data_IF_713212888927
#
_entry.id   IF_713212888927
#
_cell.length_a   1.000
_cell.length_b   1.000
_cell.length_c   1.000
_cell.angle_alpha   90.00
_cell.angle_beta   90.00
_cell.angle_gamma   90.00
#
_symmetry.space_group_name_H-M   'P 1'
#
loop_
_entity.id
_entity.type
_entity.pdbx_description
1 polymer ?
#
# COMPACT_ATOMS: atom_id res chain seq x y z
N UNK A 1 -15.02 0.57 3.84
CA UNK A 1 -14.55 2.04 3.89
C UNK A 1 -13.22 1.46 5.32
N UNK A 2 -13.81 0.88 6.43
CA UNK A 2 -12.78 0.79 7.99
C UNK A 2 -11.49 -0.09 6.96
N UNK A 3 -11.90 -1.30 6.59
CA UNK A 3 -10.66 -2.15 5.77
C UNK A 3 -9.74 -1.40 4.82
N UNK A 4 -10.22 -0.91 3.75
CA UNK A 4 -9.14 0.18 2.95
C UNK A 4 -8.63 0.71 3.80
N UNK A 5 -8.68 1.36 4.81
CA UNK A 5 -8.01 2.80 5.52
C UNK A 5 -7.42 1.62 6.54
N UNK A 6 -7.98 1.08 7.34
CA UNK A 6 -6.90 0.11 7.79
C UNK A 6 -5.57 -0.19 6.98
N UNK A 7 -6.25 -1.27 5.62
CA UNK A 7 -5.06 -2.06 5.09
C UNK A 7 -4.07 -0.88 4.72
N UNK A 8 -4.90 0.32 4.34
CA UNK A 8 -3.66 1.35 3.40
C UNK A 8 -2.64 1.62 4.47
N UNK A 9 -2.96 2.34 5.89
CA UNK A 9 -2.23 2.92 6.40
C UNK A 9 -1.05 1.35 7.26
N UNK A 10 -1.21 0.00 7.28
CA UNK A 10 -0.79 -0.71 8.30
C UNK A 10 0.28 -1.18 6.89
N UNK A 11 -0.36 -1.51 5.83
CA UNK A 11 0.61 -1.64 4.71
C UNK A 11 1.93 -0.67 4.09
N UNK A 12 1.24 0.94 4.21
CA UNK A 12 1.98 2.05 4.16
C UNK A 12 2.85 1.85 5.26
N UNK A 13 3.28 1.43 6.28
CA UNK A 13 3.90 1.94 7.24
C UNK A 13 4.75 1.00 7.41
N UNK A 14 4.42 -1.04 7.40
CA UNK A 14 5.50 -1.59 6.67
C UNK A 14 6.52 -1.75 5.38
N UNK A 15 5.41 -0.25 4.49
CA UNK A 15 6.23 -0.77 3.02
C UNK A 15 7.43 0.74 3.51
N UNK A 16 7.43 1.59 4.31
CA UNK A 16 7.99 2.55 5.28
C UNK A 16 9.59 1.75 5.53
N UNK A 17 9.16 0.90 6.48
CA UNK A 17 10.23 0.04 6.80
C UNK A 17 10.75 -0.83 5.98
N UNK A 18 10.13 -1.43 5.52
CA UNK A 18 10.79 -2.21 4.05
C UNK A 18 11.88 -1.88 2.90
N UNK A 19 10.67 -0.31 2.23
CA UNK A 19 11.69 0.72 1.92
C UNK A 19 12.82 1.29 1.50
N UNK A 20 12.86 1.96 3.24
CA UNK A 20 14.15 2.30 4.07
C UNK A 20 14.91 1.55 4.28
N UNK A 21 14.39 -0.15 4.27
CA UNK A 21 15.47 -0.81 5.00
C UNK A 21 16.64 -1.59 3.63
N UNK A 22 15.70 -1.31 2.38
CA UNK A 22 16.05 -1.85 1.17
C UNK A 22 16.86 -0.48 0.63
N UNK A 23 16.97 0.66 0.22
CA UNK A 23 17.67 1.70 0.32
C UNK A 23 18.37 2.28 0.95
N UNK A 24 18.43 2.31 2.32
CA UNK A 24 19.19 2.88 3.17
C UNK A 24 20.85 1.83 3.51
N UNK A 25 19.81 0.18 3.71
CA UNK A 25 21.19 -0.43 4.17
C UNK A 25 21.41 -1.52 3.40
N UNK A 26 22.55 -2.12 3.33
CA UNK A 26 23.45 -3.45 3.12
C UNK A 26 23.28 -4.62 3.85
N UNK A 27 22.80 -5.25 3.63
CA UNK A 27 22.74 -6.66 4.76
C UNK A 27 22.51 -7.69 3.37
N UNK A 28 23.14 -9.24 3.94
CA UNK A 28 23.14 -10.66 3.18
C UNK A 28 21.47 -10.65 3.51
N UNK A 29 21.17 -11.21 2.34
CA UNK A 29 19.89 -12.04 1.87
C UNK A 29 18.45 -10.96 1.48
N UNK A 30 19.27 -9.30 1.68
CA UNK A 30 18.20 -8.51 0.78
C UNK A 30 17.64 -8.79 -0.36
N UNK A 31 18.35 -9.50 -0.64
CA UNK A 31 17.78 -10.04 -2.32
C UNK A 31 16.10 -10.97 -2.14
N UNK A 32 16.58 -12.08 -1.14
CA UNK A 32 15.35 -13.02 -0.98
C UNK A 32 14.21 -12.02 0.07
N UNK A 33 14.56 -11.23 0.54
CA UNK A 33 13.76 -10.42 1.66
C UNK A 33 12.95 -9.86 0.34
N UNK A 34 13.20 -8.79 -0.37
CA UNK A 34 13.00 -7.88 -1.03
C UNK A 34 11.76 -9.30 -2.07
N UNK A 35 12.45 -10.17 -2.53
CA UNK A 35 11.47 -11.37 -3.61
C UNK A 35 10.26 -11.98 -2.57
N UNK A 36 10.72 -12.06 -1.68
CA UNK A 36 9.73 -12.80 -0.46
C UNK A 36 8.33 -11.79 -0.42
N UNK A 37 8.83 -10.16 -0.21
CA UNK A 37 7.74 -9.34 -0.27
C UNK A 37 6.78 -9.36 -1.47
N UNK A 38 7.63 -9.07 -2.87
CA UNK A 38 7.20 -9.19 -3.99
C UNK A 38 6.41 -9.78 -4.26
N UNK A 39 6.77 -11.55 -3.85
CA UNK A 39 5.59 -12.85 -4.48
C UNK A 39 4.45 -12.60 -4.48
N UNK A 40 3.49 -12.07 -3.56
CA UNK A 40 2.22 -11.65 -3.83
C UNK A 40 1.64 -11.31 -5.33
N UNK A 41 2.59 -10.19 -6.14
CA UNK A 41 2.63 -9.77 -6.90
C UNK A 41 2.55 -10.75 -8.19
N UNK A 42 3.71 -11.85 -7.83
CA UNK A 42 3.57 -12.74 -9.01
C UNK A 42 3.14 -14.37 -9.27
N UNK A 43 2.26 -14.12 -7.60
CA UNK A 43 1.35 -15.54 -7.43
C UNK A 43 -0.35 -15.05 -8.32
N UNK A 44 -0.81 -15.85 -9.10
CA UNK A 44 -2.34 -15.54 -8.77
C UNK A 44 -3.12 -15.45 -7.67
N UNK A 45 -3.65 -14.57 -8.08
CA UNK A 45 -4.49 -13.87 -6.33
C UNK A 45 -5.60 -15.08 -5.81
N UNK A 46 -5.85 -15.37 -6.48
CA UNK A 46 -7.20 -16.78 -5.46
C UNK A 46 -5.90 -17.50 -5.13
N UNK A 47 -4.70 -18.05 -5.37
CA UNK A 47 -3.77 -18.99 -4.73
C UNK A 47 -3.35 -18.44 -3.45
N UNK A 48 -3.27 -16.94 -3.18
CA UNK A 48 -2.78 -16.32 -2.41
C UNK A 48 -3.91 -16.30 -1.05
N UNK A 49 -5.08 -15.80 -1.99
CA UNK A 49 -6.57 -15.77 -1.21
C UNK A 49 -6.78 -17.23 -0.57
N UNK A 50 -6.38 -18.68 -1.20
CA UNK A 50 -7.23 -19.39 -0.66
C UNK A 50 -5.86 -20.24 0.69
N UNK A 51 -4.74 -19.79 -0.08
CA UNK A 51 -3.50 -20.11 1.23
C UNK A 51 -3.65 -19.30 2.48
N UNK A 52 -4.30 -17.94 2.12
CA UNK A 52 -4.64 -17.17 3.15
C UNK A 52 -5.27 -17.70 4.26
N UNK A 53 -6.54 -18.25 3.47
CA UNK A 53 -8.02 -19.15 4.22
C UNK A 53 -7.28 -19.86 5.41
N UNK A 54 -6.64 -20.85 4.51
CA UNK A 54 -6.08 -21.85 5.20
C UNK A 54 -5.22 -21.63 6.75
N UNK A 55 -3.91 -20.79 6.66
CA UNK A 55 -3.39 -20.48 7.49
C UNK A 55 -4.40 -19.78 8.58
N UNK A 56 -5.39 -19.45 8.33
CA UNK A 56 -6.77 -18.85 9.01
C UNK A 56 -6.94 -19.61 9.90
N UNK A 57 -7.67 -20.77 9.13
CA UNK A 57 -8.24 -21.95 9.54
C UNK A 57 -6.98 -22.62 10.46
N UNK A 58 -6.02 -22.98 10.19
CA UNK A 58 -5.12 -23.91 11.11
C UNK A 58 -4.81 -23.19 12.29
N UNK A 59 -4.56 -21.61 12.20
CA UNK A 59 -4.32 -20.58 13.15
C UNK A 59 -5.70 -20.85 14.35
N UNK A 60 -6.77 -21.26 13.99
CA UNK A 60 -8.07 -21.24 14.80
C UNK A 60 -8.66 -19.16 14.66
N UNK A 61 -7.99 -18.73 13.74
CA UNK A 61 -8.65 -17.35 13.46
C UNK A 61 -10.02 -17.92 12.89
N UNK A 62 -11.15 -16.63 13.59
CA UNK A 62 -12.68 -17.04 12.80
C UNK A 62 -12.56 -15.73 11.67
N UNK A 63 -12.97 -15.87 10.55
CA UNK A 63 -12.88 -14.92 9.43
C UNK A 63 -13.72 -13.81 9.58
N UNK A 64 -13.51 -12.54 9.60
CA UNK A 64 -13.85 -11.54 10.14
C UNK A 64 -13.13 -10.81 8.95
N UNK A 65 -13.86 -9.07 9.13
CA UNK A 65 -13.15 -7.88 8.61
C UNK A 65 -11.42 -7.99 8.76
N UNK A 66 -11.17 -8.14 10.55
CA UNK A 66 -9.86 -8.24 10.60
C UNK A 66 -9.27 -9.10 9.99
N UNK A 67 -9.25 -10.96 9.35
CA UNK A 67 -8.88 -11.51 8.70
C UNK A 67 -8.94 -10.82 7.26
N UNK A 68 -10.08 -9.87 6.60
CA UNK A 68 -9.65 -9.01 5.60
C UNK A 68 -8.74 -8.32 5.43
N UNK A 69 -8.52 -7.20 6.44
CA UNK A 69 -7.48 -6.24 6.35
C UNK A 69 -5.97 -6.72 6.04
N UNK A 70 -6.05 -7.81 7.16
CA UNK A 70 -4.31 -9.16 6.87
C UNK A 70 -4.02 -9.17 5.35
N UNK A 71 -5.01 -10.18 4.79
CA UNK A 71 -5.10 -10.31 3.67
C UNK A 71 -4.84 -8.65 2.63
N UNK A 72 -5.73 -7.88 2.75
CA UNK A 72 -5.51 -6.84 1.93
C UNK A 72 -3.57 -5.72 2.19
N UNK A 73 -3.85 -6.44 2.99
CA UNK A 73 -2.42 -5.67 3.84
C UNK A 73 -1.20 -6.31 2.68
N UNK A 74 -1.12 -7.73 3.25
CA UNK A 74 -0.55 -8.75 2.50
C UNK A 74 -0.33 -8.31 1.13
N UNK A 75 -1.43 -8.10 0.09
CA UNK A 75 -0.94 -8.06 -1.15
C UNK A 75 -0.77 -6.30 -1.17
N UNK A 76 -1.28 -5.58 -0.62
CA UNK A 76 -0.90 -3.67 -0.44
C UNK A 76 0.37 -3.66 -0.23
N UNK A 77 1.86 -4.66 0.37
CA UNK A 77 2.77 -4.41 0.98
C UNK A 77 4.14 -3.86 -0.07
N UNK A 78 3.40 -5.12 -1.26
CA UNK A 78 4.60 -4.88 -2.32
C UNK A 78 4.62 -2.86 -3.06
N UNK A 79 3.36 -2.84 -3.42
CA UNK A 79 2.56 -1.86 -4.40
C UNK A 79 3.47 0.05 -3.01
N UNK A 80 3.28 -0.50 -1.88
CA UNK A 80 3.85 0.65 -0.89
C UNK A 80 4.75 0.77 -0.79
N UNK A 81 5.88 -0.80 -1.03
CA UNK A 81 7.31 -1.00 -0.55
C UNK A 81 7.95 -0.08 -2.28
N UNK A 82 6.82 -0.39 -3.56
CA UNK A 82 7.59 0.54 -4.56
C UNK A 82 7.58 1.81 -5.15
N UNK A 83 6.26 2.16 -4.17
CA UNK A 83 6.04 3.58 -4.44
C UNK A 83 6.77 4.47 -3.16
N UNK A 84 7.11 4.01 -2.06
CA UNK A 84 7.93 4.49 -1.38
C UNK A 84 9.79 4.49 -1.63
N UNK A 85 9.93 3.21 -1.66
CA UNK A 85 11.19 3.11 -2.95
C UNK A 85 11.48 4.12 -3.94
N UNK A 86 11.17 4.45 -4.36
CA UNK A 86 11.23 5.51 -5.01
C UNK A 86 11.31 6.93 -4.59
N UNK A 87 10.65 7.43 -3.31
CA UNK A 87 9.98 8.19 -3.04
C UNK A 87 12.02 8.61 -1.96
N UNK A 88 12.28 7.16 -1.28
CA UNK A 88 13.47 7.11 -0.75
C UNK A 88 14.69 7.80 -2.04
N UNK A 89 14.81 6.97 -2.61
CA UNK A 89 15.87 6.50 -3.82
C UNK A 89 16.03 8.88 -4.23
N UNK A 90 14.85 9.00 -4.26
CA UNK A 90 14.61 10.52 -5.37
C UNK A 90 14.91 11.60 -4.35
N UNK A 91 15.64 11.26 -3.08
CA UNK A 91 15.99 11.95 -2.00
C UNK A 91 16.99 11.54 -1.35
N UNK A 92 18.04 13.10 -1.31
CA UNK A 92 19.78 13.43 -1.31
C UNK A 92 19.89 12.57 0.20
N UNK A 93 20.72 11.74 0.05
CA UNK A 93 21.12 10.94 1.53
C UNK A 93 21.66 11.98 1.58
N UNK A 94 23.14 12.74 1.73
CA UNK A 94 23.62 13.86 2.33
C UNK A 94 23.05 14.88 2.89
N UNK A 95 21.73 14.54 3.18
CA UNK A 95 20.63 15.62 3.76
C UNK A 95 20.60 14.60 5.61
N UNK A 96 20.27 13.36 5.19
CA UNK A 96 20.52 12.40 6.64
C UNK A 96 21.97 12.89 7.34
N UNK A 97 22.94 12.62 6.19
CA UNK A 97 24.41 12.43 6.68
C UNK A 97 24.89 13.69 7.69
N UNK A 98 24.47 14.93 6.87
CA UNK A 98 24.55 16.52 7.41
C UNK A 98 23.64 16.31 8.89
N UNK A 99 22.39 16.02 8.72
CA UNK A 99 21.50 15.68 9.87
C UNK A 99 22.50 15.37 11.05
N UNK A 100 22.95 14.00 11.11
CA UNK A 100 23.87 13.04 11.94
C UNK A 100 25.37 13.55 12.04
N UNK A 101 26.08 14.63 11.42
CA UNK A 101 27.29 15.46 11.77
C UNK A 101 27.02 16.66 12.73
N UNK A 102 25.43 17.10 12.32
CA UNK A 102 25.68 18.11 13.66
C UNK A 102 24.74 17.60 14.96
N UNK A 103 24.82 15.99 15.40
CA UNK A 103 24.48 14.84 16.36
C UNK A 103 23.34 14.88 16.68
N UNK A 104 22.48 14.70 15.67
CA UNK A 104 21.06 14.38 15.76
C UNK A 104 21.32 13.01 15.68
N UNK A 105 20.15 12.27 16.33
CA UNK A 105 20.29 11.02 16.29
C UNK A 105 19.72 10.14 15.08
N UNK A 106 19.40 9.36 14.69
CA UNK A 106 18.93 8.74 14.05
C UNK A 106 17.95 8.25 13.77
N UNK A 107 17.27 8.58 14.88
CA UNK A 107 15.09 8.92 15.20
C UNK A 107 15.41 9.94 14.84
N UNK A 108 15.95 10.87 15.22
CA UNK A 108 15.39 12.47 15.49
C UNK A 108 15.74 12.55 13.67
N UNK A 109 17.14 12.38 12.71
CA UNK A 109 16.80 12.33 11.39
C UNK A 109 16.12 12.02 10.50
N UNK A 110 15.42 10.78 11.11
CA UNK A 110 14.17 10.09 10.03
C UNK A 110 13.12 11.06 10.61
N UNK A 111 12.45 11.38 11.93
CA UNK A 111 11.44 12.52 11.60
C UNK A 111 11.72 13.69 11.25
N UNK A 112 12.59 13.69 11.14
CA UNK A 112 12.79 15.68 11.33
C UNK A 112 13.19 15.94 9.60
N UNK A 113 13.86 15.03 8.81
CA UNK A 113 14.59 15.29 7.36
C UNK A 113 14.14 14.09 6.55
N UNK A 114 14.14 12.97 7.23
CA UNK A 114 13.74 11.76 5.90
C UNK A 114 12.40 11.98 5.92
N UNK A 115 11.41 12.04 7.07
CA UNK A 115 10.07 12.10 6.87
C UNK A 115 8.94 12.49 5.90
N UNK A 116 9.74 14.29 6.20
CA UNK A 116 9.14 15.14 5.74
C UNK A 116 9.67 15.30 4.24
N UNK A 117 10.19 14.69 3.86
CA UNK A 117 11.35 14.50 2.68
C UNK A 117 10.27 13.39 1.76
N UNK A 118 9.62 12.56 2.36
CA UNK A 118 9.37 11.28 1.71
C UNK A 118 7.72 11.50 1.79
N UNK A 119 7.42 12.60 2.75
CA UNK A 119 6.08 12.49 3.08
C UNK A 119 4.99 12.47 1.70
N UNK A 120 5.54 13.20 0.45
CA UNK A 120 4.52 13.41 -0.70
C UNK A 120 4.62 11.63 -1.25
N UNK A 121 5.46 11.18 -1.52
CA UNK A 121 5.77 9.54 -1.39
C UNK A 121 4.61 8.44 -0.47
N UNK A 122 4.60 8.80 0.76
CA UNK A 122 4.04 8.38 2.08
C UNK A 122 2.30 8.54 1.53
N UNK A 123 1.71 9.79 1.01
CA UNK A 123 0.59 10.16 0.82
C UNK A 123 0.30 9.68 -0.50
N UNK A 124 1.39 9.16 -1.45
CA UNK A 124 0.52 8.63 -2.96
C UNK A 124 0.25 6.80 -2.22
N UNK A 125 1.75 6.22 -1.43
CA UNK A 125 1.39 4.84 -0.97
C UNK A 125 0.27 5.25 -0.13
N UNK A 126 -0.59 5.91 0.52
CA UNK A 126 -1.80 5.64 1.52
C UNK A 126 -2.79 5.66 0.47
N UNK A 127 -2.73 6.62 -0.62
CA UNK A 127 -3.78 6.54 -2.05
C UNK A 127 -3.76 5.52 -3.04
N UNK A 128 -2.95 4.96 -3.06
CA UNK A 128 -2.71 3.63 -4.11
C UNK A 128 -3.12 2.67 -3.47
N UNK A 129 -3.04 2.35 -1.68
CA UNK A 129 -2.94 1.21 -0.62
C UNK A 129 -4.82 0.83 -0.64
N UNK A 130 -4.89 1.78 -0.60
CA UNK A 130 -6.18 2.12 -0.67
C UNK A 130 -7.50 1.99 -1.40
N UNK A 131 -7.05 2.31 -2.72
CA UNK A 131 -7.51 2.08 -4.29
C UNK A 131 -7.98 0.83 -4.05
N UNK A 132 -6.10 0.02 -3.88
CA UNK A 132 -6.72 -1.09 -3.93
C UNK A 132 -7.39 -2.09 -3.16
N UNK A 133 -7.28 -1.83 -1.77
CA UNK A 133 -8.20 -2.58 -0.75
C UNK A 133 -9.48 -2.01 -1.37
N UNK A 134 -10.07 -1.05 -1.50
CA UNK A 134 -11.65 -0.61 -2.11
C UNK A 134 -12.17 -1.22 -3.02
N UNK A 135 -11.06 -1.93 -3.90
CA UNK A 135 -11.34 -2.69 -5.03
C UNK A 135 -11.22 -4.31 -5.24
N UNK A 136 -10.88 -4.56 -4.23
CA UNK A 136 -10.34 -5.99 -3.97
C UNK A 136 -11.50 -6.74 -3.64
N UNK A 137 -11.53 -7.42 -4.48
CA UNK A 137 -13.32 -8.40 -4.06
C UNK A 137 -12.20 -10.25 -3.61
N UNK A 138 -11.31 -10.69 -4.45
CA UNK A 138 -10.61 -11.85 -4.53
C UNK A 138 -10.42 -12.11 -2.89
N UNK A 139 -9.43 -11.69 -2.67
CA UNK A 139 -9.05 -11.61 -0.91
C UNK A 139 -10.13 -11.61 0.27
N UNK A 140 -11.05 -11.02 -0.38
CA UNK A 140 -12.21 -10.18 0.99
C UNK A 140 -12.91 -11.46 0.86
N UNK A 141 -13.59 -11.81 -0.48
CA UNK A 141 -14.48 -13.62 -0.66
C UNK A 141 -14.08 -14.86 -0.16
N UNK A 142 -12.52 -15.37 0.20
CA UNK A 142 -12.37 -16.03 0.89
C UNK A 142 -12.13 -15.81 2.53
N UNK A 143 -11.79 -14.30 2.94
CA UNK A 143 -11.09 -14.09 4.22
C UNK A 143 -12.49 -13.74 5.29
N UNK A 144 -13.66 -12.64 4.58
CA UNK A 144 -14.52 -12.33 5.13
C UNK A 144 -15.57 -13.38 5.29
N UNK A 145 -16.08 -12.77 7.06
CA UNK A 145 -17.00 -13.90 7.79
C UNK A 145 -18.14 -13.66 7.55
N UNK A 146 -19.12 -13.18 8.60
CA UNK A 146 -20.85 -12.51 7.92
C UNK A 146 -20.53 -11.54 7.89
N UNK A 147 -19.68 -10.60 7.30
CA UNK A 147 -19.93 -9.01 7.10
C UNK A 147 -19.53 -9.13 5.93
N UNK A 148 -19.85 -8.29 4.79
CA UNK A 148 -19.68 -8.17 3.36
C UNK A 148 -18.92 -7.20 3.19
N UNK A 149 -17.41 -7.09 2.30
CA UNK A 149 -16.91 -5.75 1.91
C UNK A 149 -17.70 -5.27 0.60
N UNK A 150 -17.49 -3.93 0.15
CA UNK A 150 -18.23 -3.41 -0.85
C UNK A 150 -18.69 -4.15 -2.19
N UNK A 151 -17.15 -4.78 -2.73
CA UNK A 151 -17.63 -5.21 -3.74
C UNK A 151 -17.97 -6.66 -3.87
N UNK A 152 -17.67 -7.63 -2.52
CA UNK A 152 -18.44 -8.63 -2.57
C UNK A 152 -20.38 -8.24 -2.24
N UNK A 153 -20.57 -7.13 -1.40
CA UNK A 153 -22.05 -6.66 -1.59
C UNK A 153 -22.77 -6.24 -3.19
N UNK A 154 -21.20 -5.71 -3.69
CA UNK A 154 -22.02 -5.65 -5.29
C UNK A 154 -22.57 -6.84 -5.78
N UNK A 155 -21.31 -8.03 -5.82
CA UNK A 155 -21.27 -9.35 -6.21
C UNK A 155 -22.63 -10.20 -6.10
N UNK A 156 -22.73 -9.97 -4.82
CA UNK A 156 -23.86 -10.46 -4.13
C UNK A 156 -25.29 -10.28 -4.53
N UNK A 157 -25.40 -8.76 -5.23
CA UNK A 157 -26.67 -8.29 -5.64
C UNK A 157 -26.84 -8.20 -7.44
N UNK A 158 -25.58 -8.50 -7.58
CA UNK A 158 -26.31 -8.66 -9.14
C UNK A 158 -26.96 -10.26 -10.04
N UNK A 159 -27.27 -11.14 -8.80
CA UNK A 159 -28.14 -12.01 -9.24
C UNK A 159 -29.69 -11.44 -9.43
N UNK A 160 -29.79 -10.10 -8.38
CA UNK A 160 -31.54 -9.89 -8.62
C UNK A 160 -31.69 -9.14 -9.75
N UNK A 161 -32.27 -9.17 -11.02
CA UNK A 161 -32.40 -8.42 -11.90
C UNK A 161 -33.27 -6.93 -11.47
N UNK A 162 -34.09 -6.89 -10.53
CA UNK A 162 -34.77 -5.68 -9.91
C UNK A 162 -33.69 -4.22 -9.47
N UNK A 163 -32.68 -5.31 -9.00
CA UNK A 163 -31.44 -4.11 -8.32
C UNK A 163 -30.18 -3.94 -9.15
N UNK A 164 -30.49 -4.36 -10.71
CA UNK A 164 -29.04 -4.01 -11.73
C UNK A 164 -29.01 -2.71 -11.15
N UNK A 165 -29.63 -2.10 -11.91
CA UNK A 165 -29.93 -0.46 -12.21
C UNK A 165 -29.09 0.31 -11.01
N UNK A 166 -29.45 -0.09 -9.24
CA UNK A 166 -28.49 0.47 -8.49
C UNK A 166 -27.15 -0.22 -8.33
N UNK A 167 -27.21 -1.21 -8.78
CA UNK A 167 -25.51 -1.86 -8.40
C UNK A 167 -24.99 -1.26 -9.51
N UNK A 168 -25.19 -1.18 -10.45
CA UNK A 168 -24.39 -0.39 -12.07
C UNK A 168 -24.08 0.46 -11.58
N UNK A 169 -25.13 1.60 -11.14
CA UNK A 169 -24.59 2.89 -10.41
C UNK A 169 -23.99 2.85 -9.23
N UNK A 170 -23.78 2.12 -8.01
CA UNK A 170 -22.88 1.83 -7.13
C UNK A 170 -21.44 1.87 -7.92
N UNK A 171 -21.20 0.85 -8.89
CA UNK A 171 -19.91 -0.12 -9.22
C UNK A 171 -19.49 1.36 -10.23
N UNK A 172 -20.52 1.88 -10.76
CA UNK A 172 -19.58 3.12 -11.53
C UNK A 172 -19.04 4.60 -10.77
N UNK A 173 -20.12 4.83 -9.53
CA UNK A 173 -19.35 5.18 -9.11
C UNK A 173 -17.32 5.02 -7.81
N UNK A 174 -18.04 3.41 -7.51
CA UNK A 174 -16.70 2.96 -7.38
C UNK A 174 -15.31 3.07 -8.01
N UNK A 175 -15.88 2.83 -9.74
CA UNK A 175 -14.67 3.01 -10.23
C UNK A 175 -14.51 4.54 -10.51
N UNK A 176 -15.14 5.39 -10.82
CA UNK A 176 -15.09 6.91 -10.77
C UNK A 176 -14.23 7.47 -9.29
N UNK A 177 -14.27 6.71 -8.38
CA UNK A 177 -13.45 7.08 -6.98
C UNK A 177 -12.76 6.40 -7.15
N UNK A 178 -11.84 5.33 -7.38
CA UNK A 178 -10.99 5.00 -7.48
C UNK A 178 -9.82 5.71 -9.04
N UNK A 179 -10.67 5.65 -9.97
CA UNK A 179 -9.96 6.38 -11.42
C UNK A 179 -9.41 7.90 -10.53
N UNK A 180 -9.80 8.58 -9.85
CA UNK A 180 -9.85 9.78 -9.42
C UNK A 180 -8.72 9.94 -8.12
N UNK A 181 -8.38 9.02 -7.17
CA UNK A 181 -7.79 8.46 -5.96
C UNK A 181 -6.46 8.24 -6.31
N UNK A 182 -6.38 7.15 -8.06
CA UNK A 182 -5.13 6.76 -8.79
C UNK A 182 -4.80 8.18 -9.11
N UNK A 183 -5.53 8.80 -10.11
CA UNK A 183 -5.31 9.95 -10.78
C UNK A 183 -4.36 10.93 -9.51
N UNK A 184 -5.21 11.66 -8.39
CA UNK A 184 -3.99 12.66 -7.37
C UNK A 184 -3.28 11.67 -7.01
N UNK A 185 -2.75 10.28 -6.43
CA UNK A 185 -1.87 10.08 -6.15
C UNK A 185 -0.25 9.83 -7.22
N UNK A 186 -1.19 9.73 -8.58
CA UNK A 186 0.07 9.71 -9.42
C UNK A 186 0.44 10.92 -10.00
N UNK A 187 -0.30 12.34 -9.65
CA UNK A 187 -0.22 13.30 -9.60
C UNK A 187 0.68 13.99 -8.66
N UNK A 188 0.58 13.65 -7.30
CA UNK A 188 1.48 13.73 -6.58
C UNK A 188 2.66 13.12 -6.26
N UNK A 189 2.84 11.89 -6.77
CA UNK A 189 4.07 11.14 -6.99
C UNK A 189 5.24 11.92 -8.29
N UNK A 190 4.35 12.62 -8.96
CA UNK A 190 5.31 13.31 -9.98
C UNK A 190 5.41 14.45 -9.65
N UNK A 191 4.67 15.15 -8.81
CA UNK A 191 5.24 16.52 -8.44
C UNK A 191 6.42 16.14 -6.96
N UNK A 192 6.56 15.18 -6.20
CA UNK A 192 7.47 14.62 -5.49
C UNK A 192 8.51 15.11 -6.37
N UNK A 193 8.77 14.07 -7.22
CA UNK A 193 10.51 13.29 -7.79
C UNK A 193 10.69 14.76 -8.91
N UNK A 194 9.86 15.72 -9.38
CA UNK A 194 10.29 16.96 -9.90
C UNK A 194 10.84 17.68 -8.53
N UNK A 195 10.46 18.15 -7.59
CA UNK A 195 10.81 18.71 -6.81
C UNK A 195 12.29 18.81 -6.45
N UNK A 196 12.35 16.90 -5.94
CA UNK A 196 13.91 16.39 -5.91
C UNK A 196 14.71 17.05 -6.96
N UNK A 197 14.44 16.84 -8.20
CA UNK A 197 15.06 17.25 -9.68
C UNK A 197 15.84 18.68 -9.44
N UNK A 198 14.84 19.57 -9.23
CA UNK A 198 15.13 21.07 -9.79
C UNK A 198 16.06 21.63 -8.25
N UNK A 199 16.26 20.92 -6.94
CA UNK A 199 16.95 21.70 -5.84
C UNK A 199 18.24 20.84 -6.34
N UNK A 200 18.46 19.99 -7.03
CA UNK A 200 19.90 18.86 -7.49
C UNK A 200 20.63 19.85 -8.31
N UNK A 201 19.43 21.01 -9.25
CA UNK A 201 20.38 21.37 -10.45
C UNK A 201 20.58 23.05 -10.30
N UNK A 202 20.34 23.53 -8.93
CA UNK A 202 21.53 24.65 -8.35
C UNK A 202 22.74 24.65 -8.16
N UNK A 203 23.18 23.65 -7.78
CA UNK A 203 24.24 23.46 -7.60
C UNK A 203 25.52 22.19 -8.79
N UNK A 204 24.96 22.73 -9.96
CA UNK A 204 26.10 21.84 -10.46
C UNK A 204 26.62 22.91 -11.39
#
# INVERSE_FOLDING_TARGET
LAVGISASILSTVLGILAARSITRYRYPGRRTINGLIMAPLVLPEVIVAISMLLVMLQLGLSLSLFTVVLGHVLVCIPYSMTVLTSGFEGFDRSLEEASADLGESAFGTFRRVTLPMVAPAIISSLLVCFTISLDEFIIAFFLTGTEATLPIYIWGQLRFAAKLPGVLALGTLLLAASFVLMTVAEILRRRAARRTQSEGGLYA
#
